data_IF_883484273878
#
_entry.id   IF_883484273878
#
_cell.length_a   1.000
_cell.length_b   1.000
_cell.length_c   1.000
_cell.angle_alpha   90.00
_cell.angle_beta   90.00
_cell.angle_gamma   90.00
#
_symmetry.space_group_name_H-M   'P 1'
#
loop_
_entity.id
_entity.type
_entity.pdbx_description
1 polymer ?
#
# COMPACT_ATOMS: atom_id res chain seq x y z
N UNK A 1 15.91 -13.92 28.96
CA UNK A 1 16.10 -14.20 27.79
C UNK A 1 17.08 -13.57 27.74
N UNK A 2 18.16 -14.34 27.01
CA UNK A 2 19.26 -13.60 26.69
C UNK A 2 19.01 -12.48 25.27
N UNK A 3 20.02 -11.43 25.52
CA UNK A 3 19.93 -10.17 24.58
C UNK A 3 20.97 -10.77 22.93
N UNK A 4 20.87 -11.62 23.18
CA UNK A 4 21.39 -12.21 22.05
C UNK A 4 20.57 -14.00 21.42
N UNK A 5 20.59 -13.54 20.15
CA UNK A 5 19.98 -15.16 19.25
C UNK A 5 21.00 -15.58 18.32
N UNK A 6 21.54 -17.10 18.12
CA UNK A 6 22.38 -17.44 17.22
C UNK A 6 21.71 -18.21 16.20
N UNK A 7 21.56 -18.23 15.30
CA UNK A 7 20.70 -19.52 14.09
C UNK A 7 22.01 -19.76 13.93
N UNK A 8 22.38 -21.20 14.18
CA UNK A 8 23.37 -21.79 13.55
C UNK A 8 23.46 -22.79 12.36
N UNK A 9 24.34 -22.53 11.06
CA UNK A 9 24.55 -23.31 10.00
C UNK A 9 23.18 -23.85 9.22
N UNK A 10 22.93 -22.22 9.20
CA UNK A 10 21.21 -22.40 8.34
C UNK A 10 22.01 -21.96 6.93
N UNK A 11 20.94 -22.67 5.70
CA UNK A 11 21.46 -22.17 4.40
C UNK A 11 20.54 -21.08 4.27
N UNK A 12 21.03 -19.74 4.23
CA UNK A 12 21.08 -18.45 3.91
C UNK A 12 20.40 -17.93 2.23
N UNK A 13 19.26 -17.48 2.03
CA UNK A 13 19.26 -16.90 1.26
C UNK A 13 18.60 -15.53 1.73
N UNK A 14 19.69 -14.51 1.10
CA UNK A 14 19.18 -12.83 1.71
C UNK A 14 18.73 -11.93 0.68
N UNK A 15 18.26 -12.97 -0.55
CA UNK A 15 18.00 -11.71 -1.63
C UNK A 15 18.67 -10.72 -2.08
N UNK A 16 19.85 -10.60 -2.11
CA UNK A 16 21.37 -10.49 -2.21
C UNK A 16 22.25 -11.05 -3.61
N UNK A 17 22.99 -12.31 -2.53
CA UNK A 17 23.19 -13.08 -3.68
C UNK A 17 22.40 -14.29 -4.27
N UNK A 18 22.90 -14.37 -5.50
CA UNK A 18 21.76 -15.34 -6.56
C UNK A 18 21.92 -16.44 -5.92
N UNK A 19 22.86 -17.27 -5.10
CA UNK A 19 23.49 -17.87 -4.70
C UNK A 19 23.26 -18.28 -3.50
N UNK A 20 22.32 -19.33 -2.42
CA UNK A 20 22.38 -19.29 -0.77
C UNK A 20 23.67 -19.85 -0.55
N UNK A 21 23.82 -19.65 0.74
CA UNK A 21 24.99 -20.15 1.42
C UNK A 21 25.33 -20.26 2.93
N UNK A 22 25.30 -20.92 3.15
CA UNK A 22 25.62 -21.62 5.39
C UNK A 22 26.39 -20.77 5.87
N UNK A 23 25.61 -20.29 6.82
CA UNK A 23 26.07 -19.76 7.96
C UNK A 23 25.06 -19.16 9.10
N UNK A 24 26.44 -18.78 10.01
CA UNK A 24 25.69 -18.59 11.57
C UNK A 24 25.13 -17.13 11.14
N UNK A 25 24.34 -16.66 11.95
CA UNK A 25 23.53 -15.42 11.92
C UNK A 25 23.76 -14.78 13.86
N UNK A 26 24.51 -14.04 13.99
CA UNK A 26 24.00 -13.67 15.31
C UNK A 26 23.22 -12.13 15.57
N UNK A 27 22.22 -12.64 16.11
CA UNK A 27 21.06 -11.55 16.78
C UNK A 27 21.17 -10.83 17.83
N UNK A 28 21.48 -9.57 18.25
CA UNK A 28 21.53 -8.92 19.53
C UNK A 28 20.64 -7.58 19.62
N UNK A 29 19.81 -7.68 20.44
CA UNK A 29 18.63 -6.70 20.58
C UNK A 29 17.71 -6.64 19.36
N UNK A 30 17.39 -7.61 18.89
CA UNK A 30 16.27 -7.97 17.70
C UNK A 30 16.82 -7.30 16.50
N UNK A 31 18.06 -7.32 16.57
CA UNK A 31 19.06 -6.82 14.96
C UNK A 31 20.18 -7.89 14.45
N UNK A 32 20.19 -8.04 13.52
CA UNK A 32 20.91 -8.89 12.63
C UNK A 32 22.41 -8.16 12.99
N UNK A 33 23.59 -8.24 13.61
CA UNK A 33 24.25 -7.93 14.32
C UNK A 33 25.80 -8.39 12.96
N UNK A 34 25.81 -9.73 12.89
CA UNK A 34 26.68 -10.32 11.87
C UNK A 34 26.80 -11.72 11.44
N UNK A 35 26.83 -12.15 10.29
CA UNK A 35 26.87 -13.45 9.36
C UNK A 35 28.05 -13.44 8.96
N UNK A 36 28.28 -14.82 9.84
CA UNK A 36 29.55 -15.53 8.89
C UNK A 36 29.61 -16.93 9.08
N UNK A 37 30.26 -17.55 8.24
CA UNK A 37 30.41 -19.16 8.17
C UNK A 37 30.43 -19.64 9.32
N UNK A 38 31.23 -19.53 10.38
CA UNK A 38 31.06 -19.69 11.59
C UNK A 38 31.08 -18.71 12.82
N UNK A 39 30.75 -18.45 13.58
CA UNK A 39 31.16 -17.77 14.96
C UNK A 39 31.23 -18.55 16.24
N UNK A 40 32.24 -17.89 16.77
CA UNK A 40 32.99 -18.11 17.83
C UNK A 40 32.96 -17.05 18.81
N UNK A 41 32.69 -17.37 20.36
CA UNK A 41 33.85 -16.56 21.11
C UNK A 41 32.66 -16.17 22.50
N UNK A 42 32.54 -15.53 23.39
CA UNK A 42 32.40 -15.45 24.82
C UNK A 42 30.95 -14.83 24.65
N UNK A 43 30.87 -14.08 23.87
CA UNK A 43 29.29 -13.49 23.48
C UNK A 43 28.36 -14.67 22.86
N UNK A 44 28.42 -15.37 22.12
CA UNK A 44 28.17 -16.44 21.35
C UNK A 44 27.54 -17.61 22.56
N UNK A 45 28.71 -18.09 23.74
CA UNK A 45 28.34 -18.56 24.39
C UNK A 45 26.99 -18.44 25.78
N UNK A 46 26.73 -17.23 25.92
CA UNK A 46 25.65 -16.24 26.21
C UNK A 46 24.34 -16.37 25.44
N UNK A 47 24.53 -16.53 24.45
CA UNK A 47 23.33 -16.44 23.25
C UNK A 47 22.17 -17.74 23.64
N UNK A 48 21.08 -17.23 23.11
CA UNK A 48 19.91 -18.44 22.87
C UNK A 48 20.53 -19.08 21.49
N UNK A 49 20.46 -20.07 21.65
CA UNK A 49 20.97 -21.07 20.24
C UNK A 49 19.50 -21.60 19.58
N UNK A 50 19.51 -21.51 18.19
CA UNK A 50 18.63 -22.03 16.61
C UNK A 50 19.60 -22.83 16.22
N UNK A 51 19.74 -24.33 16.29
CA UNK A 51 20.29 -25.22 15.00
C UNK A 51 19.48 -25.32 13.57
N UNK A 52 19.99 -24.57 13.02
CA UNK A 52 19.82 -24.61 11.25
C UNK A 52 20.10 -25.16 10.43
N UNK A 53 20.92 -26.67 11.02
CA UNK A 53 21.61 -27.51 10.23
C UNK A 53 20.23 -28.15 9.38
N UNK A 54 20.65 -27.62 7.84
CA UNK A 54 19.56 -28.28 6.99
C UNK A 54 18.36 -27.76 6.26
N UNK A 55 18.37 -26.48 7.52
CA UNK A 55 17.15 -25.64 7.19
C UNK A 55 17.57 -24.33 6.49
N UNK A 56 16.43 -23.79 5.26
CA UNK A 56 16.55 -22.88 4.78
C UNK A 56 16.34 -21.44 5.43
N UNK A 57 17.05 -20.75 5.12
CA UNK A 57 16.56 -19.38 5.99
C UNK A 57 16.23 -18.30 5.59
N UNK A 58 15.06 -17.37 5.76
CA UNK A 58 14.60 -16.52 4.91
C UNK A 58 14.57 -15.41 5.71
N UNK A 59 14.70 -14.05 4.74
CA UNK A 59 13.98 -13.17 5.38
C UNK A 59 12.65 -12.83 5.74
N UNK A 60 12.22 -12.65 6.48
CA UNK A 60 10.77 -12.31 6.57
C UNK A 60 10.05 -11.67 5.18
N UNK A 61 9.19 -12.25 4.86
CA UNK A 61 8.79 -11.90 3.75
C UNK A 61 7.49 -10.68 4.13
N UNK A 62 7.11 -9.72 3.23
CA UNK A 62 6.31 -8.52 3.05
C UNK A 62 5.68 -8.55 1.76
N UNK A 63 4.04 -8.87 1.95
CA UNK A 63 3.28 -8.58 1.14
C UNK A 63 3.19 -6.59 0.67
N UNK A 64 3.17 -7.05 -0.20
CA UNK A 64 2.83 -5.27 -1.15
C UNK A 64 1.05 -4.98 -1.14
N UNK A 65 0.24 -6.08 -1.19
CA UNK A 65 -1.16 -5.89 -1.44
C UNK A 65 -1.60 -7.01 -0.75
N UNK A 66 -2.59 -6.75 0.50
CA UNK A 66 -3.94 -7.36 0.77
C UNK A 66 -4.92 -6.00 1.54
N UNK A 67 -5.67 -7.14 2.38
CA UNK A 67 -6.74 -6.06 3.25
C UNK A 67 -6.93 -7.02 4.66
N UNK A 68 -6.07 -7.81 4.92
CA UNK A 68 -5.75 -8.18 6.22
C UNK A 68 -6.18 -7.20 7.22
N UNK A 69 -7.07 -7.54 8.73
CA UNK A 69 -7.57 -6.98 9.25
C UNK A 69 -8.60 -5.87 9.15
N UNK A 70 -9.20 -6.13 7.29
CA UNK A 70 -9.87 -5.04 7.20
C UNK A 70 -11.30 -5.91 6.41
N UNK A 71 -10.80 -7.25 6.19
CA UNK A 71 -11.62 -7.98 5.55
C UNK A 71 -12.35 -9.14 6.89
N UNK A 72 -12.79 -9.26 7.80
CA UNK A 72 -12.73 -9.87 8.66
C UNK A 72 -12.69 -11.61 8.54
N UNK A 73 -12.24 -12.23 8.49
CA UNK A 73 -11.74 -13.84 8.27
C UNK A 73 -13.43 -14.38 9.22
N UNK A 74 -14.03 -14.91 7.78
CA UNK A 74 -15.37 -15.64 8.20
C UNK A 74 -16.12 -15.29 9.10
N UNK A 75 -16.39 -13.55 9.26
CA UNK A 75 -17.20 -13.17 9.88
C UNK A 75 -18.56 -12.31 9.34
N UNK A 76 -18.58 -12.20 7.92
CA UNK A 76 -19.22 -11.58 6.98
C UNK A 76 -19.40 -9.91 7.45
N UNK A 77 -20.35 -9.25 6.73
CA UNK A 77 -20.53 -7.71 6.75
C UNK A 77 -20.12 -7.01 7.80
N UNK A 78 -20.27 -7.73 9.18
CA UNK A 78 -20.32 -7.04 10.01
C UNK A 78 -18.45 -7.05 10.88
N UNK A 79 -17.34 -7.87 10.37
CA UNK A 79 -15.93 -7.80 9.86
C UNK A 79 -15.83 -7.27 8.30
N UNK A 80 -16.47 -7.01 7.08
CA UNK A 80 -16.20 -6.06 6.32
C UNK A 80 -16.25 -5.29 5.86
N UNK A 81 -14.64 -4.54 6.72
CA UNK A 81 -14.36 -2.86 6.63
C UNK A 81 -13.61 -2.15 5.22
N UNK A 82 -13.47 -3.19 4.39
CA UNK A 82 -12.64 -2.74 3.02
C UNK A 82 -13.10 -2.11 1.70
N UNK A 83 -14.79 -2.13 2.00
CA UNK A 83 -15.00 -1.20 0.88
C UNK A 83 -16.33 -0.29 1.02
N UNK A 84 -15.89 0.62 1.50
CA UNK A 84 -17.01 1.56 1.25
C UNK A 84 -18.39 1.99 0.71
N UNK A 85 -19.37 1.39 0.57
CA UNK A 85 -20.76 1.44 -0.73
C UNK A 85 -21.44 2.63 -0.33
N UNK A 86 -21.16 3.89 0.24
CA UNK A 86 -21.87 4.87 0.46
C UNK A 86 -21.67 5.74 -0.84
N UNK A 87 -20.39 6.36 -1.29
CA UNK A 87 -19.55 6.89 -1.94
C UNK A 87 -18.46 6.55 -3.06
N UNK A 88 -18.61 5.99 -4.51
CA UNK A 88 -17.20 6.01 -4.95
C UNK A 88 -16.25 6.90 -5.25
N UNK A 89 -16.15 7.77 -4.52
CA UNK A 89 -15.27 8.55 -4.46
C UNK A 89 -14.69 9.09 -3.02
N UNK A 90 -13.83 8.66 -2.14
CA UNK A 90 -13.52 8.65 -0.60
C UNK A 90 -12.18 8.63 -0.52
N UNK A 91 -11.09 9.27 -0.97
CA UNK A 91 -9.84 9.60 -0.91
C UNK A 91 -9.28 9.63 0.89
N UNK A 92 -10.38 10.72 1.29
CA UNK A 92 -10.11 10.71 2.78
C UNK A 92 -10.04 9.18 3.75
N UNK A 93 -10.74 8.66 3.70
CA UNK A 93 -10.66 6.74 4.09
C UNK A 93 -9.16 6.52 4.49
N UNK A 94 -8.91 6.25 6.04
CA UNK A 94 -7.63 5.53 6.27
C UNK A 94 -7.69 4.47 6.60
N UNK A 95 -7.08 3.39 6.21
CA UNK A 95 -6.87 2.19 6.63
C UNK A 95 -6.85 1.85 8.06
N UNK A 96 -5.71 2.52 8.80
CA UNK A 96 -5.30 2.78 10.27
C UNK A 96 -6.66 2.51 11.31
N UNK A 97 -7.61 3.25 10.64
CA UNK A 97 -8.98 3.09 11.29
C UNK A 97 -10.03 2.04 11.29
N UNK A 98 -9.85 1.31 10.65
CA UNK A 98 -10.56 -0.18 10.62
C UNK A 98 -9.86 -1.26 10.69
N UNK A 99 -8.64 -1.20 11.01
CA UNK A 99 -7.43 -2.30 11.02
C UNK A 99 -7.77 -3.11 12.31
N UNK A 100 -8.32 -4.09 12.18
CA UNK A 100 -8.79 -4.89 13.31
C UNK A 100 -7.25 -6.22 14.03
N UNK A 101 -6.55 -5.37 14.38
CA UNK A 101 -4.87 -6.43 14.88
C UNK A 101 -5.41 -7.70 15.47
N UNK A 102 -6.74 -8.10 15.54
CA UNK A 102 -7.51 -9.65 16.62
C UNK A 102 -7.71 -10.18 15.54
N UNK A 103 -7.88 -9.98 14.18
CA UNK A 103 -8.05 -10.62 13.21
C UNK A 103 -6.79 -12.31 13.30
N UNK A 104 -7.85 -13.43 13.20
CA UNK A 104 -6.76 -14.44 12.98
C UNK A 104 -6.21 -14.42 11.73
N UNK A 105 -6.16 -14.11 10.83
CA UNK A 105 -5.33 -14.07 9.76
C UNK A 105 -4.17 -13.60 9.95
N UNK A 106 -3.67 -12.85 10.91
CA UNK A 106 -2.56 -12.40 11.01
C UNK A 106 -2.03 -12.90 11.74
N UNK A 107 -1.98 -14.39 12.23
CA UNK A 107 -1.16 -14.95 12.98
C UNK A 107 -1.19 -16.20 12.24
N UNK A 108 -2.37 -16.43 11.02
CA UNK A 108 -2.10 -17.11 10.11
C UNK A 108 -0.38 -16.49 8.85
N UNK A 109 -0.63 -15.39 8.62
CA UNK A 109 0.14 -14.67 7.71
C UNK A 109 1.54 -14.89 8.62
N UNK A 110 1.93 -14.56 9.42
CA UNK A 110 3.27 -14.66 10.82
C UNK A 110 3.89 -16.40 10.56
N UNK A 111 2.61 -17.22 10.93
CA UNK A 111 2.91 -18.57 10.74
C UNK A 111 3.52 -19.36 9.39
N UNK A 112 3.34 -18.36 8.25
CA UNK A 112 3.61 -17.93 7.10
C UNK A 112 4.71 -17.45 6.41
N UNK A 113 5.70 -17.10 7.85
CA UNK A 113 6.59 -16.34 7.46
C UNK A 113 6.82 -14.47 6.84
N UNK A 114 5.02 -14.53 6.60
CA UNK A 114 4.97 -12.94 6.61
C UNK A 114 4.53 -11.74 7.76
N UNK A 115 5.91 -11.24 7.37
CA UNK A 115 6.15 -10.23 8.83
C UNK A 115 5.76 -8.82 8.58
N UNK A 116 5.25 -8.32 7.34
CA UNK A 116 4.89 -7.30 6.82
C UNK A 116 4.05 -7.50 5.91
N UNK A 117 2.65 -6.52 5.74
CA UNK A 117 1.99 -6.47 4.60
C UNK A 117 1.79 -4.95 4.75
N UNK A 118 1.56 -5.03 3.02
CA UNK A 118 0.52 -3.52 3.13
C UNK A 118 -1.14 -3.84 2.58
N UNK A 119 -1.29 -3.34 3.76
CA UNK A 119 -3.38 -3.32 3.58
C UNK A 119 -4.09 -2.26 3.48
N UNK A 120 -5.43 -2.41 3.07
CA UNK A 120 -6.03 -1.21 2.71
C UNK A 120 -7.15 -1.59 1.92
N UNK A 121 -7.77 -0.34 1.58
CA UNK A 121 -8.92 -0.73 1.00
C UNK A 121 -9.07 -1.54 -0.28
N UNK A 122 -10.33 -2.11 -0.56
CA UNK A 122 -10.58 -2.87 -1.40
C UNK A 122 -10.90 -1.96 -2.78
N UNK A 123 -11.15 -2.97 -3.80
CA UNK A 123 -11.19 -2.42 -5.10
C UNK A 123 -12.47 -1.82 -5.74
N UNK A 124 -14.28 -1.87 -4.53
CA UNK A 124 -15.12 -1.03 -4.91
C UNK A 124 -15.27 -0.07 -5.94
N UNK A 125 -14.18 0.71 -4.86
CA UNK A 125 -13.97 2.64 -4.92
C UNK A 125 -13.12 3.02 -6.50
N UNK A 126 -13.94 3.93 -6.99
CA UNK A 126 -12.78 4.60 -7.94
C UNK A 126 -11.53 5.20 -7.43
N UNK A 127 -11.67 5.69 -6.20
CA UNK A 127 -10.81 6.12 -4.63
C UNK A 127 -11.23 5.43 -3.43
N UNK A 128 -10.47 4.53 -2.91
CA UNK A 128 -10.77 4.37 -2.00
C UNK A 128 -10.66 4.58 -0.72
N UNK A 129 -9.57 5.16 -0.19
CA UNK A 129 -8.42 5.81 0.46
C UNK A 129 -7.03 5.50 0.50
N UNK A 130 -6.63 5.53 1.80
CA UNK A 130 -5.12 4.92 2.50
C UNK A 130 -4.70 4.06 2.73
N UNK A 131 -3.66 3.27 1.82
CA UNK A 131 -2.67 1.95 2.30
C UNK A 131 -2.42 2.18 3.60
N UNK A 132 -1.96 1.53 4.40
CA UNK A 132 -1.03 1.48 5.58
C UNK A 132 -0.36 -0.07 5.21
N UNK A 133 1.58 0.09 5.61
CA UNK A 133 2.26 -1.12 5.75
C UNK A 133 2.28 -1.09 7.67
N UNK A 134 1.71 -2.60 7.68
CA UNK A 134 1.72 -2.78 9.01
C UNK A 134 2.58 -4.14 9.65
N UNK A 135 3.41 -4.22 10.69
CA UNK A 135 3.52 -5.51 11.28
C UNK A 135 2.79 -6.65 11.39
N UNK A 136 3.13 -7.50 11.18
CA UNK A 136 1.50 -8.77 11.33
C UNK A 136 1.50 -9.28 12.57
N UNK A 137 2.72 -8.77 13.51
CA UNK A 137 2.44 -8.75 14.94
C UNK A 137 1.98 -7.87 16.10
N UNK A 138 0.75 -7.43 16.80
CA UNK A 138 1.30 -6.65 17.47
C UNK A 138 -0.17 -6.62 18.31
N UNK A 139 -0.81 -6.09 18.81
CA UNK A 139 -2.51 -5.40 19.97
C UNK A 139 -3.40 -4.87 19.62
N UNK A 140 -2.45 -3.15 19.32
CA UNK A 140 -3.14 -2.42 18.76
C UNK A 140 -2.07 -2.07 17.12
N UNK A 141 -2.94 -1.41 16.72
CA UNK A 141 -2.68 -1.30 15.21
C UNK A 141 -1.80 0.15 15.26
N UNK A 142 -1.82 0.96 16.41
CA UNK A 142 0.03 1.93 16.66
C UNK A 142 0.87 1.29 16.85
N UNK A 143 0.78 -0.09 17.29
CA UNK A 143 1.97 -0.69 17.78
C UNK A 143 2.71 -1.55 16.32
N UNK A 144 1.52 -1.26 15.53
CA UNK A 144 1.85 -2.38 14.44
C UNK A 144 2.64 -1.64 12.95
N UNK A 145 2.38 -0.51 13.24
CA UNK A 145 2.23 0.53 12.25
C UNK A 145 4.42 0.38 11.62
N UNK A 146 4.12 0.11 10.84
CA UNK A 146 5.53 0.38 9.98
C UNK A 146 5.41 1.87 9.14
N UNK A 147 4.50 2.35 7.97
CA UNK A 147 4.24 3.94 7.48
C UNK A 147 2.34 3.43 7.23
N UNK A 148 1.63 4.69 8.04
CA UNK A 148 0.05 5.39 8.02
C UNK A 148 -0.20 5.29 6.86
N UNK A 149 0.28 6.05 5.57
CA UNK A 149 -0.16 6.29 4.64
C UNK A 149 1.11 5.91 3.27
N UNK A 150 0.75 4.64 2.43
CA UNK A 150 1.89 3.84 1.84
C UNK A 150 1.59 4.54 0.01
N UNK A 151 -0.01 4.57 0.04
CA UNK A 151 -0.48 4.99 -1.43
C UNK A 151 -1.98 5.15 -1.63
N UNK A 152 -2.64 6.12 -2.07
CA UNK A 152 -4.00 5.84 -2.32
C UNK A 152 -4.24 5.19 -3.36
N UNK A 153 -5.62 4.26 -2.37
CA UNK A 153 -6.01 3.36 -3.31
C UNK A 153 -7.01 3.95 -4.71
N UNK A 154 -6.77 3.69 -5.90
CA UNK A 154 -7.63 3.71 -7.01
C UNK A 154 -7.98 2.07 -7.78
N UNK A 155 -9.01 2.01 -8.03
CA UNK A 155 -9.87 0.91 -8.94
C UNK A 155 -10.31 1.00 -10.00
N UNK A 156 -9.89 0.52 -11.41
CA UNK A 156 -10.70 0.33 -12.46
C UNK A 156 -11.65 -0.87 -12.67
N UNK A 157 -12.15 -1.08 -13.81
CA UNK A 157 -12.62 -2.51 -14.14
C UNK A 157 -13.82 -3.02 -13.83
N UNK A 158 -13.99 -3.91 -13.43
CA UNK A 158 -15.39 -4.61 -12.86
C UNK A 158 -15.97 -3.83 -11.84
N UNK A 159 -15.03 -3.84 -10.81
CA UNK A 159 -15.35 -4.04 -9.43
C UNK A 159 -16.09 -2.68 -9.40
N UNK A 160 -15.58 -1.25 -9.56
CA UNK A 160 -16.46 0.02 -9.95
C UNK A 160 -17.60 0.15 -10.32
N UNK A 161 -17.81 -0.67 -11.68
CA UNK A 161 -18.81 -0.53 -12.49
C UNK A 161 -20.25 -1.40 -11.80
N UNK A 162 -19.92 -2.91 -10.79
CA UNK A 162 -20.75 -3.39 -9.86
C UNK A 162 -21.30 -2.80 -8.67
N UNK A 163 -20.30 -2.19 -8.25
CA UNK A 163 -20.42 -1.34 -6.84
C UNK A 163 -21.19 -0.27 -6.92
N UNK A 164 -21.09 0.65 -7.73
CA UNK A 164 -21.19 2.26 -7.91
C UNK A 164 -22.44 2.28 -9.31
N UNK A 165 -23.23 1.25 -9.76
CA UNK A 165 -24.10 1.59 -11.15
C UNK A 165 -24.82 2.34 -10.95
N UNK A 166 -25.59 2.45 -9.30
CA UNK A 166 -26.77 3.02 -8.88
C UNK A 166 -26.43 4.36 -8.51
N UNK A 167 -24.88 4.65 -8.99
CA UNK A 167 -24.62 6.19 -8.15
C UNK A 167 -23.35 6.73 -9.45
N UNK A 168 -24.05 6.11 -10.91
CA UNK A 168 -23.01 6.69 -11.83
C UNK A 168 -22.15 6.05 -12.66
N UNK A 169 -21.38 4.98 -12.16
CA UNK A 169 -20.57 4.56 -12.49
C UNK A 169 -20.67 3.38 -13.47
N UNK A 170 -21.59 3.27 -14.40
CA UNK A 170 -21.85 2.31 -15.45
C UNK A 170 -20.75 1.63 -16.34
N UNK A 171 -19.34 2.58 -17.09
CA UNK A 171 -18.74 2.09 -17.63
C UNK A 171 -17.11 2.51 -17.16
N UNK A 172 -16.20 2.25 -18.22
CA UNK A 172 -14.78 2.15 -17.91
C UNK A 172 -14.68 3.96 -18.18
N UNK A 173 -15.41 4.17 -18.86
CA UNK A 173 -15.97 6.01 -18.97
C UNK A 173 -15.61 7.03 -18.09
N UNK A 174 -16.86 6.51 -17.03
CA UNK A 174 -17.15 7.12 -16.08
C UNK A 174 -16.36 6.73 -15.20
N UNK A 175 -15.57 5.63 -14.37
CA UNK A 175 -14.94 5.25 -13.67
C UNK A 175 -13.57 6.75 -13.83
N UNK A 176 -12.50 6.25 -15.24
CA UNK A 176 -11.96 7.31 -15.68
C UNK A 176 -12.11 8.72 -15.58
N UNK A 177 -13.25 9.10 -15.94
CA UNK A 177 -14.15 10.58 -15.39
C UNK A 177 -13.77 10.87 -14.22
N UNK A 178 -14.79 10.09 -13.15
CA UNK A 178 -14.52 10.71 -11.95
C UNK A 178 -13.32 10.59 -11.01
N UNK A 179 -12.23 9.68 -11.69
CA UNK A 179 -10.55 10.10 -11.35
C UNK A 179 -9.88 11.22 -11.56
N UNK A 180 -9.85 11.57 -12.86
CA UNK A 180 -9.99 12.86 -13.47
C UNK A 180 -10.38 13.87 -12.93
N UNK A 181 -11.94 13.82 -12.60
CA UNK A 181 -12.80 14.84 -11.49
C UNK A 181 -11.95 15.24 -10.51
N UNK A 182 -11.89 14.06 -9.57
CA UNK A 182 -11.00 14.58 -8.51
C UNK A 182 -9.64 15.08 -8.40
N UNK A 183 -8.94 14.18 -9.16
CA UNK A 183 -7.62 14.74 -9.17
C UNK A 183 -7.38 16.25 -9.68
N UNK A 184 -8.25 16.40 -10.78
CA UNK A 184 -8.80 18.13 -11.38
C UNK A 184 -8.75 19.15 -10.33
N UNK A 185 -9.74 18.75 -9.11
CA UNK A 185 -10.24 19.06 -7.98
C UNK A 185 -9.39 19.58 -6.90
N UNK A 186 -8.48 18.58 -7.05
CA UNK A 186 -7.23 18.56 -5.90
C UNK A 186 -6.29 19.44 -6.41
N UNK A 187 -5.85 19.38 -8.11
CA UNK A 187 -4.41 20.39 -8.09
C UNK A 187 -5.42 21.86 -8.26
N UNK A 188 -6.77 22.07 -8.22
CA UNK A 188 -7.20 23.12 -8.21
C UNK A 188 -7.22 23.39 -6.72
N UNK A 189 -7.69 22.73 -5.43
CA UNK A 189 -7.26 23.16 -4.23
C UNK A 189 -5.32 23.65 -3.91
N UNK A 190 -5.12 22.66 -4.37
CA UNK A 190 -3.77 23.00 -4.10
C UNK A 190 -2.77 24.45 -4.35
N UNK A 191 -3.12 24.73 -5.92
CA UNK A 191 -3.04 25.77 -5.96
C UNK A 191 -3.63 26.90 -5.52
N UNK A 192 -5.14 27.25 -4.92
CA UNK A 192 -5.38 28.17 -3.91
C UNK A 192 -4.97 27.80 -3.36
N UNK A 193 -4.56 26.89 -2.21
CA UNK A 193 -3.83 27.18 -0.94
C UNK A 193 -2.48 27.81 -1.15
N UNK A 194 -1.31 27.20 -2.12
CA UNK A 194 -0.19 28.12 -2.49
C UNK A 194 -0.86 29.61 -2.97
N UNK A 195 -1.95 29.67 -3.32
CA UNK A 195 -2.18 31.61 -3.98
C UNK A 195 -2.08 31.96 -2.59
N UNK A 196 -2.86 31.47 -1.46
CA UNK A 196 -3.13 32.29 0.14
C UNK A 196 -2.19 32.13 0.55
N UNK A 197 -0.58 31.39 0.65
CA UNK A 197 0.06 31.29 1.24
C UNK A 197 0.36 30.48 2.29
N UNK A 198 -0.70 29.35 1.92
CA UNK A 198 -1.28 28.06 3.23
C UNK A 198 -0.65 26.87 2.50
N UNK A 199 1.06 26.97 1.93
CA UNK A 199 0.90 24.98 0.83
C UNK A 199 0.74 24.03 1.40
N UNK A 200 0.88 24.13 3.03
CA UNK A 200 0.74 23.08 3.79
C UNK A 200 -0.30 22.35 4.07
N UNK A 201 -1.35 22.92 3.78
CA UNK A 201 -2.91 23.12 3.66
C UNK A 201 -3.69 23.54 4.53
N UNK A 202 -4.65 23.03 5.23
CA UNK A 202 -5.42 22.89 6.31
C UNK A 202 -4.75 22.26 8.13
N UNK A 203 -4.12 22.95 8.49
CA UNK A 203 -3.77 22.77 9.53
C UNK A 203 -4.99 23.23 10.77
N UNK A 204 -4.95 22.06 12.03
CA UNK A 204 -6.49 22.04 12.82
C UNK A 204 -5.73 23.41 13.83
N UNK A 205 -3.96 23.36 14.68
CA UNK A 205 -4.02 24.59 15.15
C UNK A 205 -3.89 25.58 14.78
N UNK A 206 -3.44 25.71 13.20
CA UNK A 206 -3.08 26.86 12.15
C UNK A 206 -5.12 27.41 11.96
N UNK A 207 -5.81 26.41 11.92
CA UNK A 207 -7.26 27.08 11.80
C UNK A 207 -7.84 27.54 13.42
N UNK A 208 -7.38 26.90 14.40
CA UNK A 208 -7.73 27.58 15.82
C UNK A 208 -7.13 28.97 15.91
N UNK A 209 -5.73 29.25 15.42
CA UNK A 209 -4.77 30.60 15.38
C UNK A 209 -5.55 31.84 14.82
N UNK A 210 -6.08 30.91 13.45
CA UNK A 210 -6.20 32.02 12.37
C UNK A 210 -7.84 32.62 12.60
N UNK A 211 -8.62 31.87 13.42
CA UNK A 211 -10.16 32.39 14.23
C UNK A 211 -9.60 33.44 15.00
N UNK A 212 -8.45 32.81 15.86
CA UNK A 212 -8.51 33.97 16.92
C UNK A 212 -7.83 35.30 16.42
N UNK A 213 -6.95 35.20 15.71
CA UNK A 213 -6.03 36.07 14.40
C UNK A 213 -7.13 37.12 14.08
N UNK A 214 -7.91 36.73 13.48
CA UNK A 214 -8.81 37.68 12.78
C UNK A 214 -10.23 38.24 13.50
N UNK A 215 -10.18 37.74 14.79
CA UNK A 215 -10.81 38.56 15.94
C UNK A 215 -9.97 39.85 16.36
N UNK A 216 -8.43 39.25 16.08
CA UNK A 216 -7.44 40.70 16.88
C UNK A 216 -7.09 41.14 15.97
N UNK A 217 -7.30 41.11 14.41
CA UNK A 217 -6.70 41.65 13.35
C UNK A 217 -7.10 43.16 12.69
N UNK A 218 -7.51 43.53 13.60
CA UNK A 218 -7.82 45.15 13.17
C UNK A 218 -6.80 46.31 13.39
N UNK A 219 -5.52 45.94 13.89
CA UNK A 219 -4.46 46.40 14.10
C UNK A 219 -3.16 46.01 13.38
N UNK A 220 -3.33 45.12 12.02
CA UNK A 220 -2.11 44.11 11.62
C UNK A 220 -2.01 45.08 9.74
N UNK A 221 -0.73 45.54 9.78
CA UNK A 221 -0.87 45.57 8.08
C UNK A 221 -0.88 44.62 7.29
N UNK A 222 -1.07 44.48 6.11
CA UNK A 222 -0.95 43.23 4.98
C UNK A 222 0.29 42.56 4.40
N UNK A 223 1.28 43.59 4.77
CA UNK A 223 2.65 42.91 4.83
C UNK A 223 3.27 41.91 6.19
N UNK A 224 2.02 41.57 7.45
CA UNK A 224 2.49 41.11 8.21
C UNK A 224 1.84 39.74 8.14
N UNK A 225 0.84 39.50 7.21
CA UNK A 225 0.08 38.58 7.27
C UNK A 225 0.76 36.95 6.34
N UNK A 226 1.20 36.51 7.05
CA UNK A 226 1.66 35.05 6.21
C UNK A 226 0.47 34.44 5.62
N UNK A 227 -0.71 34.30 5.70
CA UNK A 227 -1.51 33.36 5.32
C UNK A 227 -2.90 34.41 4.83
N UNK A 228 -3.11 34.78 3.77
CA UNK A 228 -4.32 35.07 3.36
C UNK A 228 -5.54 34.61 2.76
N UNK A 229 -6.15 34.71 4.23
CA UNK A 229 -7.51 33.49 4.36
C UNK A 229 -8.60 34.16 3.35
N UNK A 230 -8.87 35.23 2.88
CA UNK A 230 -9.88 35.58 1.87
C UNK A 230 -9.33 34.65 0.22
N UNK A 231 -8.22 34.13 0.15
CA UNK A 231 -8.13 33.63 -0.99
C UNK A 231 -7.92 31.74 -0.33
N UNK A 232 -8.22 31.34 1.03
CA UNK A 232 -8.08 29.97 1.32
C UNK A 232 -9.33 29.46 0.85
N UNK A 233 -9.09 28.45 -0.23
CA UNK A 233 -10.50 27.74 -0.39
C UNK A 233 -10.91 27.12 0.90
N UNK A 234 -12.78 26.85 1.07
CA UNK A 234 -13.09 25.90 1.84
C UNK A 234 -12.51 24.50 2.26
N UNK A 235 -12.49 24.44 4.04
CA UNK A 235 -11.72 23.19 4.38
C UNK A 235 -12.73 21.72 3.54
N UNK A 236 -11.75 21.02 2.39
CA UNK A 236 -12.47 19.43 2.10
C UNK A 236 -11.25 18.85 2.23
N UNK A 237 -11.92 17.32 2.94
CA UNK A 237 -11.38 16.60 3.41
C UNK A 237 -11.13 15.58 2.68
N UNK A 238 -11.63 15.53 1.09
CA UNK A 238 -11.11 14.99 0.18
C UNK A 238 -10.17 15.39 -0.69
N UNK A 239 -9.91 16.57 -0.68
CA UNK A 239 -9.06 17.23 -1.66
C UNK A 239 -7.86 17.43 -0.50
N UNK A 240 -7.88 17.29 0.89
CA UNK A 240 -6.65 17.45 1.63
C UNK A 240 -5.94 15.94 1.69
N UNK A 241 -6.41 15.07 1.44
CA UNK A 241 -6.28 13.58 1.65
C UNK A 241 -5.60 13.25 0.48
N UNK A 242 -5.80 14.10 -1.06
CA UNK A 242 -5.45 13.80 -2.61
C UNK A 242 -3.96 14.88 -2.58
N UNK A 243 -3.54 15.85 -1.64
CA UNK A 243 -2.99 16.60 -1.72
C UNK A 243 -1.16 15.66 -1.85
N UNK A 244 -1.43 15.05 -0.88
CA UNK A 244 0.44 13.93 -0.95
C UNK A 244 0.67 13.54 -2.34
N UNK A 245 -0.66 12.84 -3.07
CA UNK A 245 -0.65 12.50 -4.32
C UNK A 245 -0.52 13.30 -5.50
N UNK A 246 -1.26 14.72 -5.55
CA UNK A 246 -0.66 15.86 -6.45
C UNK A 246 0.66 16.51 -6.35
N UNK A 247 1.35 16.13 -5.33
CA UNK A 247 2.19 16.76 -4.92
C UNK A 247 3.12 15.43 -4.91
N UNK A 248 2.89 14.31 -5.32
CA UNK A 248 4.38 13.48 -5.97
C UNK A 248 4.96 12.46 -4.13
N UNK A 249 4.33 12.81 -3.57
CA UNK A 249 4.57 12.47 -2.29
C UNK A 249 3.84 11.29 -1.91
N UNK A 250 3.04 11.05 -2.63
CA UNK A 250 2.19 9.82 -1.89
C UNK A 250 1.85 8.97 -3.32
N UNK A 251 2.23 7.43 -3.85
CA UNK A 251 1.68 6.98 -5.14
C UNK A 251 0.32 6.73 -5.35
N UNK A 252 -0.02 6.53 -6.75
CA UNK A 252 -1.95 6.02 -6.69
C UNK A 252 -1.10 4.44 -6.56
N UNK A 253 -2.57 3.43 -6.06
CA UNK A 253 -1.95 2.46 -6.46
C UNK A 253 -3.55 1.83 -6.83
N UNK A 254 -3.00 1.37 -8.10
CA UNK A 254 -4.17 1.48 -9.14
C UNK A 254 -4.91 -0.10 -9.19
N UNK A 255 -6.15 -0.93 -8.87
CA UNK A 255 -6.66 -2.36 -9.38
C UNK A 255 -6.54 -2.24 -10.49
N UNK A 256 -5.94 -3.10 -11.37
CA UNK A 256 -6.00 -3.17 -12.58
C UNK A 256 -5.99 -4.53 -13.31
N UNK A 257 -6.75 -5.30 -14.27
CA UNK A 257 -6.56 -6.14 -14.55
C UNK A 257 -6.38 -6.22 -16.16
N UNK A 258 -7.08 -6.04 -16.50
CA UNK A 258 -7.23 -6.06 -18.08
C UNK A 258 -5.86 -4.42 -18.72
N UNK A 259 -5.47 -5.22 -19.86
CA UNK A 259 -4.54 -4.37 -20.58
C UNK A 259 -5.05 -2.82 -21.06
N UNK A 260 -6.16 -2.68 -21.12
CA UNK A 260 -7.02 -1.40 -21.27
C UNK A 260 -7.17 -0.51 -20.15
N UNK A 261 -7.79 -1.16 -18.96
CA UNK A 261 -7.73 -0.89 -17.80
C UNK A 261 -5.94 -0.51 -17.40
N UNK A 262 -5.11 -1.12 -17.51
CA UNK A 262 -3.79 -0.85 -17.26
C UNK A 262 -3.43 0.27 -17.89
N UNK A 263 -3.67 0.49 -19.17
CA UNK A 263 -3.15 0.88 -19.96
C UNK A 263 -4.14 2.69 -19.61
N UNK A 264 -5.00 2.87 -19.41
CA UNK A 264 -6.34 3.95 -18.81
C UNK A 264 -5.33 4.48 -17.54
N UNK A 265 -4.79 3.42 -16.62
CA UNK A 265 -4.28 4.09 -15.34
C UNK A 265 -3.10 4.87 -15.81
N UNK A 266 -2.18 4.22 -16.24
CA UNK A 266 -1.04 5.34 -16.75
C UNK A 266 -0.97 6.09 -17.61
N UNK A 267 -2.03 6.44 -18.61
CA UNK A 267 -2.50 7.48 -19.26
C UNK A 267 -2.77 8.72 -18.63
N UNK A 268 -3.76 8.09 -17.32
CA UNK A 268 -4.29 9.16 -15.94
C UNK A 268 -2.88 9.80 -15.38
N UNK A 269 -2.16 8.78 -14.96
CA UNK A 269 -0.63 8.71 -13.98
C UNK A 269 -0.05 10.01 -14.95
N UNK A 270 0.18 9.64 -16.16
CA UNK A 270 0.89 10.67 -16.91
C UNK A 270 0.38 11.94 -17.28
N UNK A 271 -1.14 11.80 -17.33
CA UNK A 271 -1.52 13.27 -17.85
C UNK A 271 -2.05 14.11 -16.17
N UNK A 272 -1.31 13.44 -15.09
CA UNK A 272 -1.91 14.47 -13.58
C UNK A 272 -0.25 14.52 -13.25
N UNK A 273 0.98 13.70 -13.59
CA UNK A 273 2.32 13.56 -13.24
C UNK A 273 2.42 12.86 -12.14
N UNK A 274 1.93 12.53 -11.96
CA UNK A 274 1.74 11.61 -10.28
C UNK A 274 2.32 9.67 -10.47
N UNK A 275 2.83 9.47 -9.46
CA UNK A 275 3.28 8.25 -9.26
C UNK A 275 1.96 7.44 -9.11
N UNK A 276 2.59 6.30 -10.02
CA UNK A 276 1.85 5.33 -10.20
C UNK A 276 2.50 3.52 -9.32
N UNK A 277 1.60 2.71 -9.03
CA UNK A 277 1.74 1.41 -8.91
C UNK A 277 0.30 0.34 -9.60
N UNK A 278 0.58 -0.31 -10.38
CA UNK A 278 -0.17 -1.01 -11.06
C UNK A 278 -0.69 -2.54 -10.02
N UNK A 279 -1.77 -2.84 -9.56
CA UNK A 279 -1.76 -4.27 -8.83
C UNK A 279 -2.62 -5.32 -9.30
N UNK A 280 -2.37 -6.47 -9.20
CA UNK A 280 -3.06 -7.50 -10.01
C UNK A 280 -2.29 -7.93 -11.04
N UNK A 281 -2.28 -6.84 -12.16
CA UNK A 281 -1.55 -6.93 -13.69
C UNK A 281 -1.83 -8.38 -14.43
N UNK A 282 -3.22 -8.97 -14.35
CA UNK A 282 -3.38 -9.70 -14.84
C UNK A 282 -3.10 -9.99 -16.74
N UNK A 283 -3.37 -9.28 -16.99
CA UNK A 283 -3.07 -9.19 -18.46
C UNK A 283 -1.63 -8.67 -18.65
N UNK A 284 -0.91 -8.80 -17.65
CA UNK A 284 0.32 -8.27 -17.54
C UNK A 284 1.38 -9.16 -18.64
N UNK A 285 1.36 -9.90 -18.60
CA UNK A 285 2.14 -10.75 -19.60
C UNK A 285 2.05 -10.99 -21.16
N UNK A 286 0.84 -10.49 -21.23
CA UNK A 286 0.46 -9.94 -22.93
C UNK A 286 0.80 -8.11 -23.34
N UNK A 287 1.71 -7.65 -22.50
CA UNK A 287 1.61 -6.31 -22.72
C UNK A 287 3.14 -6.08 -21.71
N UNK A 288 3.82 -6.97 -21.36
CA UNK A 288 5.52 -7.36 -20.46
C UNK A 288 6.23 -5.97 -20.86
N UNK A 289 6.43 -6.56 -22.18
CA UNK A 289 7.48 -5.08 -22.89
C UNK A 289 6.88 -3.57 -22.53
N UNK A 290 5.35 -3.74 -22.99
CA UNK A 290 4.80 -1.86 -22.94
C UNK A 290 5.15 -1.54 -21.69
N UNK A 291 4.78 -2.07 -20.54
CA UNK A 291 4.94 -2.11 -19.23
C UNK A 291 6.45 -1.63 -18.95
N UNK A 292 7.34 -2.80 -19.23
CA UNK A 292 8.86 -2.40 -19.03
C UNK A 292 9.40 -1.01 -19.55
N UNK A 293 8.63 -0.42 -20.45
CA UNK A 293 8.93 0.50 -20.78
C UNK A 293 8.46 1.89 -20.58
N UNK A 294 7.07 1.94 -19.77
CA UNK A 294 6.63 2.42 -18.78
C UNK A 294 7.19 2.91 -17.62
N UNK A 295 7.49 1.73 -16.94
CA UNK A 295 8.63 2.06 -15.65
C UNK A 295 7.96 1.98 -14.46
N UNK A 296 6.88 1.84 -14.51
CA UNK A 296 5.95 1.71 -13.25
C UNK A 296 5.96 0.75 -13.01
N UNK A 297 6.21 0.33 -10.89
CA UNK A 297 5.89 -1.01 -10.32
C UNK A 297 4.98 -2.01 -10.50
N UNK A 298 4.74 -3.42 -11.00
CA UNK A 298 3.54 -3.70 -10.42
C UNK A 298 3.46 -4.91 -9.46
N UNK A 299 2.50 -5.03 -9.23
CA UNK A 299 2.21 -5.82 -8.35
C UNK A 299 1.50 -6.84 -9.07
N UNK A 300 1.60 -8.16 -8.72
CA UNK A 300 1.08 -9.13 -9.62
C UNK A 300 0.30 -10.80 -8.59
N UNK A 301 -0.87 -10.43 -8.38
CA UNK A 301 -1.78 -11.75 -7.76
C UNK A 301 -3.06 -11.32 -7.35
N UNK A 302 -3.93 -12.26 -6.77
CA UNK A 302 -3.58 -13.41 -6.38
C UNK A 302 -3.21 -14.07 -7.63
N UNK A 303 -2.54 -14.98 -7.34
CA UNK A 303 -2.37 -16.53 -8.58
C UNK A 303 -3.17 -17.71 -8.46
N UNK A 304 -3.29 -17.82 -6.98
CA UNK A 304 -4.10 -19.14 -6.40
C UNK A 304 -5.58 -19.13 -6.79
N UNK A 305 -6.17 -20.22 -6.80
CA UNK A 305 -7.77 -20.60 -7.40
C UNK A 305 -8.06 -20.34 -8.72
N UNK A 306 -9.37 -20.02 -9.09
CA UNK A 306 -9.66 -19.87 -10.00
C UNK A 306 -10.55 -18.42 -10.66
N UNK A 307 -10.27 -18.14 -11.87
CA UNK A 307 -11.14 -16.94 -12.02
C UNK A 307 -12.70 -16.48 -12.02
N UNK A 308 -12.86 -15.80 -10.83
CA UNK A 308 -14.33 -15.76 -10.69
C UNK A 308 -15.13 -14.63 -11.63
N UNK A 309 -14.32 -13.46 -12.14
CA UNK A 309 -14.97 -12.76 -12.92
C UNK A 309 -14.02 -13.05 -14.43
N UNK A 310 -15.04 -12.39 -15.97
CA UNK A 310 -14.17 -11.96 -16.87
C UNK A 310 -12.55 -11.58 -17.15
N UNK A 311 -12.01 -10.27 -16.03
CA UNK A 311 -11.30 -9.84 -16.00
C UNK A 311 -9.81 -10.45 -15.70
N UNK A 312 -10.33 -11.86 -14.74
CA UNK A 312 -9.36 -12.56 -14.27
C UNK A 312 -9.40 -14.04 -16.06
N UNK A 313 -9.85 -14.15 -16.48
CA UNK A 313 -9.41 -15.30 -17.65
C UNK A 313 -8.02 -15.31 -18.28
N UNK A 314 -7.13 -14.62 -17.68
CA UNK A 314 -5.37 -14.81 -17.77
C UNK A 314 -4.72 -15.06 -17.04
N UNK A 315 -5.21 -14.97 -15.65
CA UNK A 315 -4.89 -15.26 -14.66
C UNK A 315 -4.18 -16.08 -14.66
N UNK A 316 -2.66 -16.56 -13.97
CA UNK A 316 -1.85 -17.32 -14.23
C UNK A 316 -0.04 -17.20 -13.26
N UNK A 317 -0.07 -18.20 -13.07
CA UNK A 317 1.67 -18.17 -12.34
C UNK A 317 2.82 -17.67 -13.22
N UNK A 318 2.58 -17.67 -14.50
CA UNK A 318 3.44 -17.23 -15.47
C UNK A 318 3.58 -15.58 -15.37
N UNK A 319 2.32 -14.91 -15.17
CA UNK A 319 2.34 -13.30 -15.45
C UNK A 319 3.47 -12.66 -14.87
N UNK A 320 3.93 -13.10 -13.65
CA UNK A 320 5.12 -11.98 -12.55
C UNK A 320 6.42 -12.56 -13.66
N UNK A 321 6.49 -14.27 -13.75
CA UNK A 321 8.05 -14.09 -14.24
C UNK A 321 8.01 -13.74 -15.82
N UNK A 322 6.93 -13.40 -16.75
CA UNK A 322 6.84 -12.75 -17.87
C UNK A 322 7.23 -11.26 -18.01
N UNK A 323 6.51 -10.72 -16.80
CA UNK A 323 7.34 -9.32 -16.53
C UNK A 323 8.55 -9.00 -15.68
N UNK A 324 9.16 -9.85 -14.73
CA UNK A 324 10.33 -9.94 -14.65
C UNK A 324 11.38 -9.96 -15.91
N UNK A 325 10.66 -10.76 -16.76
CA UNK A 325 12.07 -11.58 -18.22
C UNK A 325 11.82 -9.89 -19.01
N UNK A 326 10.75 -9.10 -18.92
CA UNK A 326 10.47 -8.07 -19.54
C UNK A 326 11.78 -6.49 -18.64
N UNK A 327 12.14 -6.99 -17.54
CA UNK A 327 12.17 -5.85 -17.19
C UNK A 327 11.32 -4.98 -16.22
N UNK A 328 10.27 -5.07 -15.97
CA UNK A 328 9.77 -4.82 -14.84
C UNK A 328 9.99 -4.84 -13.49
N UNK A 329 9.68 -3.90 -12.50
CA UNK A 329 10.28 -4.12 -11.19
C UNK A 329 8.61 -4.99 -10.97
N UNK A 330 9.14 -5.95 -10.22
CA UNK A 330 7.62 -7.00 -10.46
C UNK A 330 7.43 -7.14 -8.40
N UNK A 331 6.34 -7.34 -7.69
CA UNK A 331 6.13 -7.87 -6.50
C UNK A 331 5.30 -8.74 -6.53
N UNK A 332 5.02 -9.71 -5.93
CA UNK A 332 4.33 -10.61 -5.59
C UNK A 332 3.28 -10.30 -4.68
N UNK A 333 1.86 -10.78 -4.74
CA UNK A 333 0.66 -10.50 -3.81
C UNK A 333 -0.01 -11.50 -3.39
N UNK A 334 -1.06 -11.53 -2.46
CA UNK A 334 -1.89 -12.24 -2.05
C UNK A 334 -3.10 -11.79 -2.38
N UNK A 335 -3.36 -10.39 -2.33
CA UNK A 335 -5.18 -10.00 -2.17
C UNK A 335 -5.95 -10.76 -1.56
N UNK A 336 -5.21 -10.77 -0.39
CA UNK A 336 -5.96 -11.67 1.12
C UNK A 336 -6.64 -11.07 1.94
N UNK A 337 -7.44 -11.83 2.38
CA UNK A 337 -7.05 -12.50 4.11
C UNK A 337 -7.19 -13.27 4.14
N UNK A 338 -6.91 -14.75 2.75
CA UNK A 338 -6.93 -16.21 3.32
C UNK A 338 -6.03 -17.15 2.34
N UNK A 339 -4.45 -16.27 2.07
CA UNK A 339 -3.72 -17.05 1.58
C UNK A 339 -2.41 -16.96 2.02
N UNK A 340 -2.43 -15.88 3.15
CA UNK A 340 -1.23 -15.21 3.54
C UNK A 340 0.08 -16.83 3.55
N UNK A 341 -0.60 -17.29 4.19
CA UNK A 341 0.20 -18.70 4.66
C UNK A 341 0.78 -19.59 3.92
N UNK A 342 0.34 -19.09 2.56
CA UNK A 342 1.19 -19.76 1.47
C UNK A 342 1.82 -18.50 0.24
N UNK A 343 1.90 -17.49 0.99
CA UNK A 343 2.68 -16.85 0.11
C UNK A 343 3.90 -16.99 -0.01
N UNK A 344 5.30 -17.74 1.11
CA UNK A 344 6.60 -18.27 0.48
C UNK A 344 6.56 -19.06 -0.66
N UNK A 345 4.89 -20.10 -1.20
CA UNK A 345 4.92 -20.82 -2.35
C UNK A 345 4.56 -19.93 -3.33
N UNK A 346 4.75 -18.76 -3.35
CA UNK A 346 4.57 -17.74 -4.37
C UNK A 346 5.79 -17.12 -5.13
N UNK A 347 6.13 -16.72 -4.09
CA UNK A 347 7.77 -16.17 -4.48
C UNK A 347 9.01 -17.42 -4.45
#
# INVERSE_FOLDING_TARGET
MSNYLLIKQGTIHNAIEEEPFVADILVENGKIKKIAPVLEGKIINDADVIDATGIDVYPGFVDAHCHMGLDGYATGFAGEDYNELGDPVTPQLSAVDAVNPQDGTFQMACEGGVICVCTGPGSSNVIGGTFCAIKTYGKRVDDMLVKEKTAMKIAFGENPKNCYKEKGVYSRMSVAAKLREALTKAKIYDTKLHAAGCPEGWNELEMEQAQEQVMDDSQKTDADRKVDFSKMPAYDAKMEALLPVIRGEMPLKAHAHRADDIYTAIRIAKEFHVDLRIDHTTDGALIADDLAKEGFPVAVGPSFGHATKYELRHKGFHTPAALAKAGCQVSIITDSPVIEERYPALC
#
